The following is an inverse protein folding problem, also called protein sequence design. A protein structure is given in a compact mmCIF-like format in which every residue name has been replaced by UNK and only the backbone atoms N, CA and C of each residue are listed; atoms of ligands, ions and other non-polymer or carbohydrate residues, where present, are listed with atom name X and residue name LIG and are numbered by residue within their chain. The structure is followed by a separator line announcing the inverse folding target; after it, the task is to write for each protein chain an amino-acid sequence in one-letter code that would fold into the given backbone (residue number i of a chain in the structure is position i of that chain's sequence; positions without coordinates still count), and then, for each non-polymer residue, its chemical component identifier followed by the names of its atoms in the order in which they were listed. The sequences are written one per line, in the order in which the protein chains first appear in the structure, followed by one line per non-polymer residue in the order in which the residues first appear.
data_IF_202911687481
#
_entry.id   IF_202911687481
#
_cell.length_a   1.000
_cell.length_b   1.000
_cell.length_c   1.000
_cell.angle_alpha   90.00
_cell.angle_beta   90.00
_cell.angle_gamma   90.00
#
_symmetry.space_group_name_H-M   'P 1'
#
loop_
_entity.id
_entity.type
_entity.pdbx_description
1 polymer ?
#
# COMPACT_ATOMS: atom_id res chain seq x y z
N UNK A 1 -10.01 7.96 -13.28
CA UNK A 1 -8.97 8.18 -11.74
C UNK A 1 -9.41 6.92 -10.98
N UNK A 2 -8.55 6.11 -10.58
CA UNK A 2 -9.18 5.04 -9.48
C UNK A 2 -7.60 5.19 -8.36
N UNK A 3 -8.03 4.79 -6.80
CA UNK A 3 -7.34 5.14 -5.93
C UNK A 3 -7.32 3.54 -5.56
N UNK A 4 -6.16 3.55 -5.05
CA UNK A 4 -5.95 2.18 -3.76
C UNK A 4 -5.69 2.71 -2.63
N UNK A 5 -6.21 2.56 -1.43
CA UNK A 5 -5.97 3.27 -0.25
C UNK A 5 -5.48 1.60 0.68
N UNK A 6 -4.79 1.65 1.54
CA UNK A 6 -4.61 0.81 2.73
C UNK A 6 -4.35 1.28 4.17
N UNK A 7 -5.14 1.04 5.27
CA UNK A 7 -4.92 1.50 6.49
C UNK A 7 -3.94 0.34 7.19
N UNK A 8 -3.10 0.18 7.56
CA UNK A 8 -2.24 -0.64 8.11
C UNK A 8 -2.06 -0.01 9.85
N UNK A 9 -2.36 -1.56 10.57
CA UNK A 9 -1.63 -1.15 11.86
C UNK A 9 -1.01 -2.14 12.48
N UNK A 10 0.47 -1.42 12.64
CA UNK A 10 1.70 -2.13 13.36
C UNK A 10 1.45 -2.25 14.64
N UNK A 11 1.89 -3.46 14.99
CA UNK A 11 2.18 -4.11 16.22
C UNK A 11 3.11 -3.15 17.09
N UNK A 12 3.06 -3.11 18.56
CA UNK A 12 4.18 -1.92 18.74
C UNK A 12 5.95 -3.06 18.83
N UNK A 13 6.73 -2.04 18.06
CA UNK A 13 8.41 -2.10 17.27
C UNK A 13 8.20 -2.87 16.51
N UNK A 14 7.40 -3.29 15.25
CA UNK A 14 7.25 -3.73 13.85
C UNK A 14 6.49 -2.30 13.10
N UNK A 15 6.60 -1.19 13.67
CA UNK A 15 6.35 -0.17 12.15
C UNK A 15 7.38 0.09 11.24
N UNK A 16 8.77 0.20 11.40
CA UNK A 16 9.83 0.20 10.91
C UNK A 16 9.95 -0.83 10.04
N UNK A 17 9.51 -1.96 10.27
CA UNK A 17 9.27 -3.24 8.86
C UNK A 17 8.41 -2.93 8.46
N UNK A 18 7.09 -2.55 8.87
CA UNK A 18 5.83 -2.35 7.83
C UNK A 18 6.11 -1.45 7.13
N UNK A 19 6.51 -0.57 7.34
CA UNK A 19 7.20 0.67 6.49
C UNK A 19 7.82 0.30 5.52
N UNK A 20 8.91 -0.33 5.80
CA UNK A 20 9.70 -0.76 4.63
C UNK A 20 9.22 -1.67 3.61
N UNK A 21 8.04 -2.54 4.08
CA UNK A 21 7.18 -3.51 3.40
C UNK A 21 6.25 -2.42 2.32
N UNK A 22 5.48 -1.75 2.43
CA UNK A 22 4.91 -0.32 2.34
C UNK A 22 5.89 0.60 1.05
N UNK A 23 7.48 0.69 1.30
CA UNK A 23 7.77 1.19 0.56
C UNK A 23 8.65 0.34 -0.75
N UNK A 24 8.48 -1.04 -0.55
CA UNK A 24 8.88 -1.71 -1.31
C UNK A 24 8.09 -2.08 -2.06
N UNK A 25 6.70 -1.95 -1.66
CA UNK A 25 5.60 -2.12 -2.64
C UNK A 25 5.32 -1.06 -3.43
N UNK A 26 5.53 0.25 -2.93
CA UNK A 26 4.86 1.77 -3.93
C UNK A 26 6.23 1.60 -4.66
N UNK A 27 7.68 1.49 -4.50
CA UNK A 27 8.66 1.27 -5.47
C UNK A 27 8.18 0.12 -6.85
N UNK A 28 7.83 -0.88 -5.89
CA UNK A 28 7.28 -2.09 -7.20
C UNK A 28 6.39 -1.21 -8.18
N UNK A 29 5.73 -0.20 -8.19
CA UNK A 29 4.92 0.72 -8.46
C UNK A 29 5.79 1.89 -9.93
N UNK A 30 6.65 2.08 -9.43
CA UNK A 30 7.61 3.29 -10.12
C UNK A 30 7.93 2.93 -11.65
N UNK A 31 7.22 3.94 -12.69
CA UNK A 31 7.19 3.48 -14.42
C UNK A 31 6.46 2.81 -14.74
N UNK A 32 5.41 2.25 -13.65
CA UNK A 32 4.23 1.52 -14.58
C UNK A 32 3.46 2.20 -15.18
N UNK A 33 2.56 1.63 -16.12
CA UNK A 33 1.60 2.71 -16.97
C UNK A 33 0.76 2.91 -16.19
N UNK A 34 0.25 4.11 -15.88
CA UNK A 34 -1.11 4.90 -15.65
C UNK A 34 -0.94 5.25 -14.19
N UNK A 35 0.44 4.89 -13.33
CA UNK A 35 0.46 5.69 -11.88
C UNK A 35 0.65 7.53 -11.76
N UNK A 36 -0.72 7.48 -11.20
CA UNK A 36 -0.63 9.09 -10.97
C UNK A 36 0.46 9.69 -9.80
N UNK A 37 0.51 8.52 -8.89
CA UNK A 37 0.85 9.00 -7.58
C UNK A 37 1.21 8.10 -6.79
N UNK A 38 2.01 7.53 -5.53
CA UNK A 38 2.06 6.54 -4.63
C UNK A 38 2.78 7.69 -3.47
N UNK A 39 2.58 7.15 -2.18
CA UNK A 39 3.13 7.42 -0.73
C UNK A 39 2.67 7.00 0.16
N UNK A 40 3.52 6.85 1.33
CA UNK A 40 3.43 6.04 2.33
C UNK A 40 2.71 7.43 3.34
N UNK A 41 2.08 7.51 4.21
CA UNK A 41 1.53 8.16 5.45
C UNK A 41 1.78 7.77 6.55
N UNK A 42 1.86 8.22 7.99
CA UNK A 42 1.10 7.84 8.80
C UNK A 42 0.34 8.90 9.64
N UNK A 43 -0.69 8.20 10.08
CA UNK A 43 -1.76 9.10 11.31
C UNK A 43 -0.95 9.35 12.19
N UNK A 44 -0.74 10.10 12.67
CA UNK A 44 0.64 10.33 14.07
C UNK A 44 -0.49 10.19 15.22
N UNK A 45 -1.70 10.98 15.72
CA UNK A 45 -2.66 10.25 16.13
C UNK A 45 -3.13 8.59 17.00
N UNK A 46 -3.18 8.10 15.87
CA UNK A 46 -4.06 6.80 15.87
C UNK A 46 -2.58 5.62 15.64
N UNK A 47 -1.34 5.58 15.03
CA UNK A 47 -0.82 5.70 14.95
C UNK A 47 -0.74 4.35 13.85
N UNK A 48 -1.55 4.68 12.88
CA UNK A 48 -1.98 4.00 11.55
C UNK A 48 -0.86 4.43 10.65
N UNK A 49 -0.44 3.23 9.63
CA UNK A 49 0.33 3.56 8.42
C UNK A 49 -0.59 3.59 7.30
N UNK A 50 -0.53 4.25 6.77
CA UNK A 50 -1.42 4.61 5.34
C UNK A 50 -0.77 4.43 3.86
N UNK A 51 -1.12 3.47 3.39
CA UNK A 51 -0.68 3.43 1.84
C UNK A 51 -1.33 4.09 1.09
N UNK A 52 -0.93 4.88 -0.39
CA UNK A 52 -1.77 5.47 -0.77
C UNK A 52 -1.55 5.51 -2.45
N UNK A 53 -2.15 5.17 -3.55
CA UNK A 53 -1.81 5.21 -4.94
C UNK A 53 -2.60 5.56 -6.00
N UNK A 54 -2.33 6.43 -6.72
CA UNK A 54 -3.46 6.74 -7.73
C UNK A 54 -3.11 6.57 -8.90
N UNK A 55 -3.85 6.35 -9.66
CA UNK A 55 -3.67 5.30 -11.21
C UNK A 55 -5.07 6.01 -12.12
N UNK A 56 -4.53 6.19 -13.60
CA UNK A 56 -4.97 6.61 -14.73
C UNK A 56 -6.84 5.50 -14.70
N UNK A 57 -6.26 4.33 -14.19
CA UNK A 57 -7.47 3.61 -14.49
C UNK A 57 -7.24 2.37 -13.42
N UNK A 58 -8.60 1.64 -13.45
CA UNK A 58 -8.50 -0.01 -12.47
C UNK A 58 -7.88 -0.96 -13.59
N UNK A 59 -7.79 -1.05 -14.77
CA UNK A 59 -6.59 -1.83 -15.49
C UNK A 59 -5.43 -1.65 -15.64
N UNK A 60 -5.14 -0.44 -15.33
CA UNK A 60 -3.37 -0.02 -15.26
C UNK A 60 -2.77 -0.60 -13.62
N UNK A 61 -3.84 -0.55 -12.87
CA UNK A 61 -3.77 -0.88 -11.36
C UNK A 61 -3.62 -2.67 -11.58
N UNK A 62 -4.63 -3.23 -12.44
CA UNK A 62 -4.82 -4.81 -12.20
C UNK A 62 -3.79 -5.28 -12.61
N UNK A 63 -3.21 -4.24 -13.66
CA UNK A 63 -2.00 -5.33 -14.95
C UNK A 63 -0.37 -5.02 -14.22
N UNK A 64 -0.29 -3.71 -13.02
CA UNK A 64 0.23 -3.42 -12.36
C UNK A 64 0.64 -4.55 -10.71
N UNK A 65 -0.82 -4.71 -10.31
CA UNK A 65 -0.79 -5.38 -9.25
C UNK A 65 0.05 -6.79 -8.80
N UNK A 66 0.19 -7.67 -9.84
CA UNK A 66 1.44 -9.02 -9.69
C UNK A 66 2.50 -8.54 -9.08
N UNK A 67 3.20 -7.22 -9.94
CA UNK A 67 4.43 -7.18 -9.32
C UNK A 67 4.60 -6.50 -8.06
N UNK A 68 3.41 -5.58 -7.78
CA UNK A 68 3.73 -4.81 -6.38
C UNK A 68 3.35 -6.83 -5.19
N UNK A 69 2.18 -7.34 -5.41
CA UNK A 69 2.30 -8.59 -4.79
C UNK A 69 3.54 -9.54 -4.61
N UNK A 70 4.35 -9.41 -5.66
CA UNK A 70 5.35 -10.24 -5.27
C UNK A 70 6.52 -9.22 -4.70
N UNK A 71 7.04 -8.44 -4.49
CA UNK A 71 7.71 -7.53 -3.77
C UNK A 71 7.78 -7.45 -2.43
N UNK A 72 6.56 -7.70 -1.53
CA UNK A 72 6.09 -7.99 -0.23
C UNK A 72 5.49 -9.55 -0.22
N UNK A 73 5.78 -10.37 -0.64
CA UNK A 73 4.49 -12.01 -0.88
C UNK A 73 5.12 -12.65 0.22
N UNK A 74 6.69 -12.42 0.73
CA UNK A 74 7.26 -13.20 1.91
C UNK A 74 7.25 -12.58 2.97
N UNK A 75 6.38 -11.42 2.78
CA UNK A 75 6.72 -10.22 4.34
C UNK A 75 5.65 -10.84 5.46
N UNK A 76 5.70 -11.41 6.63
CA UNK A 76 4.74 -12.05 7.80
C UNK A 76 3.95 -10.61 8.06
N UNK A 77 2.80 -10.18 7.21
CA UNK A 77 2.24 -8.93 7.85
C UNK A 77 1.46 -9.67 9.13
N UNK A 78 0.70 -10.90 9.05
CA UNK A 78 0.37 -11.59 10.37
C UNK A 78 0.92 -11.42 11.93
N UNK A 79 2.30 -11.34 11.83
CA UNK A 79 3.42 -10.76 12.87
C UNK A 79 3.74 -9.34 13.22
N UNK A 80 3.33 -8.63 11.96
CA UNK A 80 3.28 -7.19 12.18
C UNK A 80 2.03 -6.14 11.72
N UNK A 81 1.30 -6.50 12.32
CA UNK A 81 -0.20 -5.97 12.01
C UNK A 81 -1.42 -6.30 13.29
N UNK A 82 -1.46 -5.59 13.91
CA UNK A 82 -2.44 -6.48 14.59
C UNK A 82 -3.66 -6.85 14.30
N UNK A 83 -4.24 -6.71 13.08
CA UNK A 83 -5.30 -6.78 12.40
C UNK A 83 -5.14 -6.82 11.20
N UNK A 84 -5.91 -7.93 10.19
CA UNK A 84 -5.82 -7.87 8.60
C UNK A 84 -5.88 -5.67 8.10
N UNK A 85 -5.03 -5.74 7.07
CA UNK A 85 -5.03 -3.97 6.68
C UNK A 85 -6.87 -3.94 6.48
N UNK A 86 -6.75 -2.68 6.85
CA UNK A 86 -8.46 -1.65 5.63
C UNK A 86 -7.98 -1.56 4.27
N UNK A 87 -8.59 -1.87 3.53
CA UNK A 87 -8.08 -1.60 1.88
C UNK A 87 -9.62 -1.09 0.96
N UNK A 88 -9.37 -0.35 0.44
CA UNK A 88 -10.40 0.33 -0.14
C UNK A 88 -10.21 1.06 -1.58
N UNK A 89 -10.51 0.70 -2.50
CA UNK A 89 -10.83 1.04 -4.02
C UNK A 89 -11.98 1.60 -4.43
N UNK A 90 -11.82 3.02 -5.10
CA UNK A 90 -12.41 3.99 -5.05
C UNK A 90 -12.08 4.96 -6.65
N UNK A 91 -13.20 5.06 -7.01
CA UNK A 91 -12.91 5.74 -8.48
C UNK A 91 -13.61 7.61 -7.95
N UNK A 92 -12.77 8.49 -8.52
CA UNK A 92 -13.21 9.60 -8.54
C UNK A 92 -14.46 9.46 -9.36
N UNK A 93 -15.83 10.63 -8.45
CA UNK A 93 -17.25 11.09 -8.96
C UNK A 93 -17.19 12.45 -9.05
#
# INVERSE_FOLDING_TARGET
MFVHMSIHHPKEGKESLLIESMHRFGKAMEGKKGLIMACTTKDEEKNYLIGLAIWDSKEDWLAARPVMIEAVKDDPFDEWEEKPPEVYHSVKV
#
